data_IF_259351450040
#
_entry.id   IF_259351450040
#
_cell.length_a   1.000
_cell.length_b   1.000
_cell.length_c   1.000
_cell.angle_alpha   90.00
_cell.angle_beta   90.00
_cell.angle_gamma   90.00
#
_symmetry.space_group_name_H-M   'P 1'
#
loop_
_entity.id
_entity.type
_entity.pdbx_description
1 polymer ?
#
# COMPACT_ATOMS: atom_id res chain seq x y z
N UNK A 1 29.89 -35.17 0.93
CA UNK A 1 29.51 -36.11 0.93
C UNK A 1 30.04 -36.58 2.37
N UNK A 2 30.40 -36.09 3.89
CA UNK A 2 30.21 -36.28 5.14
C UNK A 2 29.11 -36.08 5.95
N UNK A 3 28.46 -34.51 5.42
CA UNK A 3 27.50 -33.88 6.14
C UNK A 3 25.74 -34.97 6.15
N UNK A 4 25.29 -35.42 5.48
CA UNK A 4 24.05 -36.28 5.18
C UNK A 4 24.54 -37.94 6.14
N UNK A 5 25.68 -38.68 6.17
CA UNK A 5 26.32 -40.10 6.70
C UNK A 5 25.72 -39.26 8.36
N UNK A 6 26.34 -38.02 8.57
CA UNK A 6 26.40 -37.49 10.10
C UNK A 6 25.07 -37.40 10.95
N UNK A 7 24.43 -36.52 10.36
CA UNK A 7 22.60 -36.12 10.09
C UNK A 7 22.03 -37.47 10.39
N UNK A 8 22.12 -38.54 9.72
CA UNK A 8 21.50 -39.83 9.38
C UNK A 8 21.91 -40.50 10.74
N UNK A 9 23.19 -40.70 11.03
CA UNK A 9 23.68 -41.27 12.16
C UNK A 9 23.06 -40.98 13.53
N UNK A 10 23.10 -39.26 13.59
CA UNK A 10 22.39 -38.53 14.97
C UNK A 10 20.85 -38.55 14.76
N UNK A 11 20.19 -38.69 14.00
CA UNK A 11 18.71 -38.74 14.15
C UNK A 11 17.48 -39.45 13.08
N UNK A 12 18.54 -40.64 12.03
CA UNK A 12 18.13 -41.14 11.09
C UNK A 12 17.08 -39.93 9.92
N UNK A 13 16.34 -41.11 9.26
CA UNK A 13 15.54 -40.77 8.34
C UNK A 13 14.95 -39.23 8.46
N UNK A 14 14.34 -38.58 9.77
CA UNK A 14 13.88 -37.33 10.64
C UNK A 14 14.65 -36.34 10.37
N UNK A 15 16.20 -36.40 10.56
CA UNK A 15 16.95 -35.24 10.64
C UNK A 15 17.83 -35.12 9.35
N UNK A 16 17.75 -36.08 8.25
CA UNK A 16 17.31 -36.06 6.83
C UNK A 16 16.38 -34.83 5.73
N UNK A 17 15.01 -35.05 6.46
CA UNK A 17 14.08 -34.10 6.61
C UNK A 17 13.87 -32.50 6.97
N UNK A 18 14.58 -32.65 8.09
CA UNK A 18 15.05 -31.22 8.28
C UNK A 18 15.63 -30.45 7.65
N UNK A 19 15.13 -29.38 6.61
CA UNK A 19 15.65 -28.23 6.09
C UNK A 19 16.36 -27.43 7.12
N UNK A 20 17.14 -27.36 6.99
CA UNK A 20 18.60 -26.55 7.78
C UNK A 20 18.61 -25.35 7.02
N UNK A 21 17.78 -24.56 6.31
CA UNK A 21 17.74 -23.30 5.79
C UNK A 21 18.66 -22.28 6.76
N UNK A 22 19.78 -22.23 6.46
CA UNK A 22 20.68 -21.17 7.25
C UNK A 22 20.31 -19.77 6.55
N UNK A 23 18.84 -19.34 7.00
CA UNK A 23 18.66 -17.94 6.55
C UNK A 23 19.17 -16.98 7.29
N UNK A 24 20.23 -16.43 6.60
CA UNK A 24 20.70 -15.38 7.34
C UNK A 24 19.95 -14.01 7.44
N UNK A 25 19.57 -13.77 8.31
CA UNK A 25 18.76 -12.54 8.61
C UNK A 25 19.50 -10.97 8.19
N UNK A 26 18.48 -11.24 7.36
CA UNK A 26 19.13 -9.74 6.68
C UNK A 26 19.29 -8.41 8.13
N UNK A 27 20.80 -7.69 8.28
CA UNK A 27 20.85 -6.30 9.00
C UNK A 27 19.99 -5.59 8.93
N UNK A 28 18.73 -5.34 7.60
CA UNK A 28 17.75 -4.37 7.72
C UNK A 28 16.78 -4.75 8.71
N UNK A 29 16.52 -6.16 9.01
CA UNK A 29 15.54 -6.77 9.64
C UNK A 29 14.97 -6.22 11.33
N UNK A 30 16.77 -5.98 11.92
CA UNK A 30 17.04 -4.76 12.76
C UNK A 30 16.16 -3.49 13.10
N UNK A 31 16.00 -2.54 11.92
CA UNK A 31 15.05 -1.69 11.69
C UNK A 31 13.99 -1.62 10.98
N UNK A 32 13.71 -2.78 10.83
CA UNK A 32 12.03 -2.82 10.06
C UNK A 32 11.07 -2.33 10.36
N UNK A 33 11.11 -1.99 12.11
CA UNK A 33 10.09 -0.82 12.59
C UNK A 33 10.34 0.08 12.50
N UNK A 34 11.13 0.87 12.60
CA UNK A 34 11.57 2.18 12.33
C UNK A 34 11.16 2.38 11.20
N UNK A 35 12.15 1.67 9.87
CA UNK A 35 11.59 1.71 8.60
C UNK A 35 10.05 1.92 8.62
N UNK A 36 9.57 0.80 8.96
CA UNK A 36 7.87 0.73 8.72
C UNK A 36 7.06 2.04 8.74
N UNK A 37 7.39 2.77 10.39
CA UNK A 37 6.58 4.14 10.66
C UNK A 37 7.37 4.73 10.00
N UNK A 38 8.39 5.09 9.39
CA UNK A 38 8.65 6.00 8.48
C UNK A 38 7.83 6.24 6.91
N UNK A 39 8.19 4.76 6.73
CA UNK A 39 7.16 4.68 5.23
C UNK A 39 6.03 4.19 5.38
N UNK A 40 5.38 4.60 6.51
CA UNK A 40 3.88 4.68 6.63
C UNK A 40 3.95 6.46 6.49
N UNK A 41 4.30 7.28 6.95
CA UNK A 41 4.64 8.70 6.71
C UNK A 41 4.96 8.95 5.55
N UNK A 42 5.50 8.50 5.00
CA UNK A 42 6.53 8.82 3.42
C UNK A 42 6.70 7.75 1.99
N UNK A 43 5.63 7.25 1.54
CA UNK A 43 5.51 6.59 1.22
C UNK A 43 6.54 6.53 -0.30
N UNK A 44 7.50 5.83 -0.49
CA UNK A 44 8.33 6.17 -1.47
C UNK A 44 7.95 5.74 -3.23
N UNK A 45 7.74 6.87 -3.69
CA UNK A 45 7.36 6.68 -5.42
C UNK A 45 8.06 5.76 -6.20
N UNK A 46 9.90 5.59 -6.37
CA UNK A 46 10.52 4.34 -6.70
C UNK A 46 11.19 3.52 -5.83
N UNK A 47 11.98 2.27 -6.23
CA UNK A 47 12.88 1.27 -4.96
C UNK A 47 13.56 2.14 -4.92
N UNK A 48 14.21 3.30 -6.20
CA UNK A 48 15.53 4.41 -5.83
C UNK A 48 15.41 5.23 -4.45
N UNK A 49 14.02 5.76 -4.76
CA UNK A 49 14.02 6.74 -3.67
C UNK A 49 13.65 5.89 -2.31
N UNK A 50 13.36 4.90 -1.98
CA UNK A 50 13.31 3.79 -0.77
C UNK A 50 14.66 3.07 -0.72
N UNK A 51 15.83 3.06 -1.23
CA UNK A 51 16.79 2.43 -1.21
C UNK A 51 17.77 3.58 -0.72
N UNK A 52 17.58 5.10 -1.24
CA UNK A 52 18.56 6.21 -0.81
C UNK A 52 17.90 6.16 1.01
N UNK A 53 16.38 6.88 0.98
CA UNK A 53 16.19 6.78 2.41
C UNK A 53 16.46 5.42 3.56
N UNK A 54 16.60 4.50 2.66
CA UNK A 54 17.18 3.32 3.79
C UNK A 54 18.79 3.65 4.11
N UNK A 55 19.50 3.76 2.99
CA UNK A 55 20.87 4.35 3.61
C UNK A 55 20.81 5.35 4.38
N UNK A 56 20.15 6.00 4.24
CA UNK A 56 20.35 7.86 4.93
C UNK A 56 19.51 7.13 6.22
N UNK A 57 18.85 6.65 6.58
CA UNK A 57 18.50 6.06 8.17
C UNK A 57 18.97 5.67 8.99
N UNK A 58 19.35 4.09 7.87
CA UNK A 58 20.09 3.36 8.67
C UNK A 58 21.73 3.03 8.37
N UNK A 59 22.17 3.92 7.56
CA UNK A 59 23.55 3.61 6.94
C UNK A 59 24.24 2.44 5.88
N UNK A 60 22.80 1.65 5.89
CA UNK A 60 23.01 0.07 5.13
C UNK A 60 22.67 -0.04 3.84
N UNK A 61 24.17 0.16 2.90
CA UNK A 61 23.36 0.40 1.13
C UNK A 61 23.17 -0.96 0.96
N UNK A 62 22.12 -1.27 0.24
CA UNK A 62 21.81 -2.43 -0.40
C UNK A 62 21.25 -1.63 -2.34
N UNK A 63 20.87 -3.15 -3.02
CA UNK A 63 20.71 -2.85 -4.72
C UNK A 63 19.03 -2.68 -4.16
N UNK A 64 18.65 -2.12 -5.62
CA UNK A 64 16.96 -2.35 -5.88
C UNK A 64 16.16 -3.27 -5.40
N UNK A 65 16.91 -4.72 -5.66
CA UNK A 65 16.31 -5.76 -5.82
C UNK A 65 16.01 -6.42 -4.65
N UNK A 66 17.18 -5.97 -3.69
CA UNK A 66 17.36 -6.42 -1.93
C UNK A 66 16.33 -5.62 -1.21
N UNK A 67 16.13 -4.49 -1.97
CA UNK A 67 15.19 -3.26 -1.32
C UNK A 67 13.86 -3.57 -1.45
N UNK A 68 13.71 -4.21 -2.94
CA UNK A 68 12.33 -4.74 -2.90
C UNK A 68 11.68 -6.08 -2.06
N UNK A 69 12.97 -7.09 -1.98
CA UNK A 69 12.44 -7.90 -1.08
C UNK A 69 12.14 -7.85 -0.02
N UNK A 70 12.80 -6.69 0.90
CA UNK A 70 12.94 -6.63 2.23
C UNK A 70 11.17 -5.01 2.02
N UNK A 71 11.48 -4.98 1.39
CA UNK A 71 9.83 -3.50 1.44
C UNK A 71 8.42 -4.48 1.17
N UNK A 72 8.62 -5.87 0.13
CA UNK A 72 7.49 -6.83 0.16
C UNK A 72 7.56 -7.71 1.38
N UNK A 73 8.65 -7.59 2.27
CA UNK A 73 8.49 -8.70 3.34
C UNK A 73 8.28 -8.11 4.68
N UNK A 74 8.11 -6.90 4.52
CA UNK A 74 7.28 -5.80 5.57
C UNK A 74 6.20 -5.56 4.87
N UNK A 75 5.59 -6.24 3.79
CA UNK A 75 4.29 -6.19 3.49
C UNK A 75 3.86 -4.57 2.59
N UNK A 76 5.19 -4.03 2.28
CA UNK A 76 4.68 -3.32 1.22
C UNK A 76 4.47 -3.75 -0.02
N UNK A 77 3.68 -3.16 -1.09
CA UNK A 77 3.29 -3.24 -2.55
C UNK A 77 3.30 -1.99 -3.09
N UNK A 78 3.93 -2.21 -4.51
CA UNK A 78 3.23 -1.22 -5.68
C UNK A 78 2.15 -0.78 -5.77
N UNK A 79 1.55 0.12 -5.33
CA UNK A 79 -0.13 -0.10 -5.26
C UNK A 79 -0.57 1.38 -5.94
N UNK A 80 -1.37 1.59 -7.04
CA UNK A 80 -1.94 2.00 -8.12
C UNK A 80 -2.69 3.79 -6.41
N UNK A 81 -2.62 5.15 -6.69
CA UNK A 81 -3.69 5.30 -5.85
C UNK A 81 -4.58 5.87 -6.08
N UNK A 82 -5.27 5.78 -5.18
CA UNK A 82 -6.93 6.18 -5.70
C UNK A 82 -7.57 8.22 -5.56
N UNK A 83 -8.03 8.14 -6.34
CA UNK A 83 -8.35 9.67 -6.73
C UNK A 83 -9.50 10.05 -5.58
N UNK A 84 -9.60 11.08 -5.20
CA UNK A 84 -10.24 11.79 -4.36
C UNK A 84 -11.05 13.12 -4.68
N UNK A 85 -11.99 13.61 -5.19
CA UNK A 85 -12.97 14.63 -6.16
C UNK A 85 -11.36 15.73 -5.40
N UNK A 86 -10.90 17.13 -5.99
CA UNK A 86 -10.29 18.44 -5.40
C UNK A 86 -11.38 18.81 -4.02
N UNK A 87 -12.58 19.05 -4.31
CA UNK A 87 -13.73 20.06 -3.54
C UNK A 87 -14.41 18.82 -2.65
N UNK A 88 -14.05 17.67 -2.87
CA UNK A 88 -14.67 16.73 -1.21
C UNK A 88 -14.86 17.36 -0.27
N UNK A 89 -15.85 17.42 0.30
CA UNK A 89 -16.25 18.21 1.54
C UNK A 89 -17.40 17.32 2.30
N UNK A 90 -16.83 16.43 3.40
CA UNK A 90 -17.96 15.70 4.38
C UNK A 90 -18.56 16.68 4.91
N UNK A 91 -18.87 17.57 5.40
CA UNK A 91 -19.69 18.62 5.89
C UNK A 91 -20.72 18.99 4.95
N UNK A 92 -20.19 19.55 3.83
CA UNK A 92 -21.00 19.81 2.75
C UNK A 92 -21.53 18.54 2.63
N UNK A 93 -21.41 17.34 1.81
CA UNK A 93 -21.95 16.21 1.61
C UNK A 93 -22.96 15.67 2.33
N UNK A 94 -22.51 15.51 4.10
CA UNK A 94 -23.39 15.59 4.60
C UNK A 94 -24.92 16.45 5.05
N UNK A 95 -24.72 17.77 4.99
CA UNK A 95 -25.74 18.29 4.98
C UNK A 95 -26.95 18.20 3.54
N UNK A 96 -25.74 18.20 2.43
CA UNK A 96 -26.71 18.17 1.12
C UNK A 96 -27.69 16.48 1.13
N UNK A 97 -26.82 15.34 2.14
CA UNK A 97 -28.16 14.34 1.87
C UNK A 97 -28.92 14.46 3.22
N UNK A 98 -28.95 15.07 3.95
CA UNK A 98 -29.80 15.64 4.83
C UNK A 98 -31.00 15.93 3.98
N UNK A 99 -30.82 17.23 3.02
CA UNK A 99 -31.66 17.38 2.33
C UNK A 99 -32.34 16.70 1.56
N UNK A 100 -31.56 16.11 0.91
CA UNK A 100 -31.73 15.10 -0.27
C UNK A 100 -32.74 13.98 0.19
N UNK A 101 -32.46 13.08 1.00
CA UNK A 101 -33.06 12.26 1.83
C UNK A 101 -34.81 12.38 2.09
N UNK A 102 -35.33 13.70 2.08
CA UNK A 102 -36.86 13.78 2.65
C UNK A 102 -37.43 13.81 1.06
N UNK A 103 -36.73 14.49 -0.21
CA UNK A 103 -37.14 14.54 -1.65
C UNK A 103 -36.69 13.15 -2.18
N UNK A 104 -36.07 12.26 -1.36
CA UNK A 104 -36.18 10.95 -2.05
C UNK A 104 -37.07 10.07 -1.96
N UNK A 105 -38.04 10.29 -0.71
CA UNK A 105 -38.92 9.48 -0.03
C UNK A 105 -40.55 10.37 -0.82
N UNK A 106 -40.20 11.32 -0.88
CA UNK A 106 -41.68 12.13 -1.90
C UNK A 106 -41.28 11.44 -2.98
N UNK A 107 -40.16 11.28 -3.27
CA UNK A 107 -40.46 10.22 -5.02
C UNK A 107 -40.65 9.20 -4.91
N UNK A 108 -40.71 8.70 -3.83
CA UNK A 108 -41.26 6.84 -3.65
C UNK A 108 -41.91 6.88 -3.34
N UNK A 109 -43.13 7.98 -2.72
CA UNK A 109 -44.50 7.84 -2.81
C UNK A 109 -45.31 8.48 -3.76
N UNK A 110 -45.10 8.99 -4.80
CA UNK A 110 -45.14 9.65 -6.14
C UNK A 110 -45.63 11.18 -6.16
N UNK A 111 -45.47 11.40 -4.98
CA UNK A 111 -45.04 12.95 -4.84
C UNK A 111 -43.89 14.02 -5.74
N UNK A 112 -43.16 13.06 -6.03
CA UNK A 112 -42.29 13.78 -6.59
C UNK A 112 -41.73 12.86 -7.88
N UNK A 113 -40.78 13.65 -8.92
CA UNK A 113 -40.07 12.67 -9.73
C UNK A 113 -38.37 13.36 -9.78
N UNK A 114 -37.63 11.75 -9.49
CA UNK A 114 -35.91 12.46 -9.75
C UNK A 114 -35.74 12.15 -11.11
N UNK A 115 -35.27 13.20 -11.17
CA UNK A 115 -34.06 13.38 -12.54
C UNK A 115 -32.68 13.19 -12.27
N UNK A 116 -31.71 12.47 -13.02
CA UNK A 116 -30.00 12.00 -12.82
C UNK A 116 -29.97 13.35 -13.81
N UNK A 117 -29.31 14.42 -13.40
CA UNK A 117 -28.66 14.86 -14.72
C UNK A 117 -27.17 15.20 -14.42
N UNK A 118 -26.52 14.83 -15.65
CA UNK A 118 -24.81 15.50 -14.95
C UNK A 118 -24.68 16.15 -16.44
N UNK A 119 -23.32 17.11 -16.51
CA UNK A 119 -22.61 17.48 -17.43
C UNK A 119 -21.65 16.74 -17.88
N UNK A 120 -21.61 16.18 -18.81
CA UNK A 120 -20.08 15.09 -18.78
C UNK A 120 -19.17 16.86 -19.33
N UNK A 121 -17.77 17.14 -18.77
CA UNK A 121 -16.72 17.67 -19.25
C UNK A 121 -15.55 16.74 -19.71
N UNK A 122 -15.11 17.06 -20.25
CA UNK A 122 -13.77 16.16 -20.84
C UNK A 122 -12.54 16.59 -19.93
N UNK A 123 -12.05 16.38 -18.95
CA UNK A 123 -10.95 16.76 -18.42
C UNK A 123 -9.66 16.04 -18.76
N UNK A 124 -8.89 16.75 -18.89
CA UNK A 124 -7.55 16.09 -19.12
C UNK A 124 -7.15 15.72 -17.40
N UNK A 125 -7.15 14.33 -18.05
CA UNK A 125 -7.09 13.43 -16.63
C UNK A 125 -6.37 13.50 -15.43
N UNK A 126 -6.23 13.96 -14.19
CA UNK A 126 -5.07 13.45 -13.29
C UNK A 126 -4.34 12.42 -13.48
N UNK A 127 -3.25 12.55 -14.04
CA UNK A 127 -1.99 10.72 -13.95
C UNK A 127 -2.26 10.74 -12.64
N UNK A 128 -2.81 9.92 -11.99
CA UNK A 128 -2.79 9.05 -10.80
C UNK A 128 -1.27 8.12 -11.07
N UNK A 129 -0.48 7.81 -10.07
CA UNK A 129 0.60 7.38 -10.10
C UNK A 129 0.68 6.14 -9.19
N UNK A 130 1.97 5.38 -9.23
CA UNK A 130 2.17 4.62 -8.10
C UNK A 130 2.96 4.86 -7.21
N UNK A 131 2.58 4.09 -5.84
CA UNK A 131 3.80 4.58 -4.98
C UNK A 131 3.61 3.24 -4.08
N UNK A 132 5.07 2.74 -3.77
CA UNK A 132 5.09 1.61 -2.84
C UNK A 132 4.40 2.29 -1.25
N UNK A 133 3.24 1.24 -1.00
CA UNK A 133 2.67 1.35 0.45
C UNK A 133 2.31 0.22 1.27
N UNK A 134 1.58 0.23 2.25
CA UNK A 134 1.23 -0.38 3.47
C UNK A 134 -0.33 -1.06 2.48
N UNK A 135 -0.97 0.29 2.15
CA UNK A 135 -2.43 0.06 2.17
C UNK A 135 -2.63 1.11 0.86
N UNK A 136 -3.53 1.00 0.32
CA UNK A 136 -4.21 2.09 -0.88
C UNK A 136 -4.17 3.19 -0.32
N UNK A 137 -3.23 4.09 -1.11
CA UNK A 137 -3.65 5.89 -0.48
C UNK A 137 -4.45 6.41 -1.71
N UNK A 138 -5.06 7.18 -0.73
CA UNK A 138 -5.82 8.57 -1.33
C UNK A 138 -5.35 10.09 -1.58
N UNK A 139 -5.79 10.02 -2.68
CA UNK A 139 -4.81 11.60 -2.94
C UNK A 139 -6.35 12.55 -3.55
N UNK A 140 -5.98 13.80 -3.21
CA UNK A 140 -6.92 15.11 -3.81
C UNK A 140 -6.40 15.08 -5.26
N UNK A 141 -6.99 15.12 -6.21
CA UNK A 141 -6.95 15.41 -8.01
C UNK A 141 -7.28 17.07 -7.75
N UNK A 142 -6.37 16.71 -9.07
CA UNK A 142 -6.73 18.47 -9.44
C UNK A 142 -8.69 18.67 -9.26
N UNK A 143 -8.82 20.13 -9.56
CA UNK A 143 -10.15 21.18 -9.72
C UNK A 143 -10.17 20.42 -11.23
N UNK A 144 -11.23 20.35 -11.68
CA UNK A 144 -12.04 19.77 -12.93
C UNK A 144 -12.73 21.14 -13.12
#
# INVERSE_FOLDING_TARGET
MLGYLRDYKEGGINKLKELTSNRHQSELKKHQESLEIYFREHPPKTLAHAAAKIAELTGILRSREHVRHFLKSMGMGCRRVGPIPAKADLAVQEEFLKKLQPRLEEAKSGQRTVFFVDAAHFVLGAYLGFLWCFERLFVKTGAG
#
